data_IF_068731691822
#
_entry.id   IF_068731691822
#
_cell.length_a   1.000
_cell.length_b   1.000
_cell.length_c   1.000
_cell.angle_alpha   90.00
_cell.angle_beta   90.00
_cell.angle_gamma   90.00
#
_symmetry.space_group_name_H-M   'P 1'
#
loop_
_entity.id
_entity.type
_entity.pdbx_description
1 polymer ?
#
# COMPACT_ATOMS: atom_id res chain seq x y z
N UNK A 1 16.92 -11.00 -23.62
CA UNK A 1 15.69 -10.65 -24.84
C UNK A 1 16.15 -9.12 -24.97
N UNK A 2 15.88 -8.97 -26.21
CA UNK A 2 16.08 -8.15 -27.33
C UNK A 2 14.82 -6.78 -26.76
N UNK A 3 15.55 -5.33 -26.27
CA UNK A 3 14.27 -4.54 -25.95
C UNK A 3 13.70 -4.01 -27.35
N UNK A 4 12.39 -3.06 -27.40
CA UNK A 4 10.96 -3.28 -28.13
C UNK A 4 12.25 -2.50 -29.38
N UNK A 5 13.05 -1.23 -29.06
CA UNK A 5 13.61 -0.72 -30.02
C UNK A 5 15.03 -1.09 -30.71
N UNK A 6 15.32 -2.55 -30.34
CA UNK A 6 16.25 -3.58 -31.31
C UNK A 6 15.65 -4.10 -31.70
N UNK A 7 14.00 -4.44 -32.17
CA UNK A 7 13.30 -5.18 -32.66
C UNK A 7 12.72 -4.63 -34.10
N UNK A 8 12.96 -3.39 -34.24
CA UNK A 8 12.51 -2.85 -35.19
C UNK A 8 13.03 -2.70 -36.36
N UNK A 9 12.47 -2.88 -37.40
CA UNK A 9 12.99 -3.08 -38.99
C UNK A 9 12.14 -1.61 -39.79
N UNK A 10 12.80 -0.84 -40.41
CA UNK A 10 12.33 0.45 -41.05
C UNK A 10 11.30 -0.25 -42.26
N UNK A 11 9.86 0.86 -42.46
CA UNK A 11 9.15 -0.24 -43.04
C UNK A 11 8.00 -0.96 -42.74
N UNK A 12 8.37 -1.78 -41.29
CA UNK A 12 7.00 -2.93 -40.81
C UNK A 12 6.44 -1.72 -39.50
N UNK A 13 6.61 -0.30 -39.58
CA UNK A 13 5.58 0.14 -39.02
C UNK A 13 4.06 0.50 -39.31
N UNK A 14 3.01 0.30 -38.51
CA UNK A 14 1.85 0.36 -38.59
C UNK A 14 1.27 1.59 -38.47
N UNK A 15 0.74 2.85 -39.27
CA UNK A 15 -0.46 3.48 -38.79
C UNK A 15 -1.49 3.11 -38.21
N UNK A 16 -2.11 3.82 -37.37
CA UNK A 16 -3.88 3.20 -36.94
C UNK A 16 -4.06 4.80 -37.41
N UNK A 17 -3.35 6.16 -37.51
CA UNK A 17 -3.81 7.09 -37.27
C UNK A 17 -4.78 7.28 -38.10
N UNK A 18 -6.00 8.20 -38.45
CA UNK A 18 -6.19 9.03 -39.54
C UNK A 18 -5.63 10.04 -40.05
N UNK A 19 -5.93 10.27 -41.31
CA UNK A 19 -5.37 11.33 -41.82
C UNK A 19 -6.05 12.55 -41.11
N UNK A 20 -4.93 13.93 -41.17
CA UNK A 20 -4.95 14.62 -40.05
C UNK A 20 -5.84 15.48 -40.93
N UNK A 21 -7.08 16.04 -40.30
CA UNK A 21 -8.25 16.31 -40.84
C UNK A 21 -8.35 18.29 -40.70
N UNK A 22 -7.32 18.60 -39.80
CA UNK A 22 -6.98 19.98 -39.39
C UNK A 22 -5.98 20.90 -40.02
N UNK A 23 -6.14 22.10 -40.27
CA UNK A 23 -4.90 22.73 -40.31
C UNK A 23 -3.72 22.57 -39.41
N UNK A 24 -2.76 22.34 -40.44
CA UNK A 24 -1.59 22.09 -39.39
C UNK A 24 -0.78 23.88 -39.31
N UNK A 25 -0.66 23.47 -38.02
CA UNK A 25 -0.04 24.81 -36.90
C UNK A 25 1.41 24.67 -37.07
N UNK A 26 2.42 25.42 -37.58
CA UNK A 26 3.88 25.42 -37.34
C UNK A 26 4.00 26.08 -36.48
N UNK A 27 5.17 25.21 -35.47
CA UNK A 27 5.56 25.66 -34.34
C UNK A 27 6.77 26.37 -34.68
N UNK A 28 7.03 27.55 -33.52
CA UNK A 28 8.43 28.09 -33.55
C UNK A 28 9.70 27.63 -33.87
N UNK A 29 9.49 26.34 -32.76
CA UNK A 29 10.46 25.71 -33.01
C UNK A 29 10.15 23.66 -32.69
N UNK A 30 10.21 23.66 -34.16
CA UNK A 30 10.29 22.06 -34.28
C UNK A 30 11.56 21.58 -33.93
N UNK A 31 11.35 20.26 -33.69
CA UNK A 31 12.35 18.92 -33.30
C UNK A 31 12.58 19.00 -35.31
N UNK A 32 14.38 18.95 -34.84
CA UNK A 32 15.32 18.94 -36.40
C UNK A 32 15.20 17.30 -36.40
N UNK A 33 15.81 16.59 -35.42
CA UNK A 33 16.03 15.13 -35.56
C UNK A 33 14.38 14.13 -35.45
N UNK A 34 14.19 12.87 -36.51
CA UNK A 34 12.96 12.38 -36.20
C UNK A 34 13.07 11.40 -34.77
N UNK A 35 11.76 10.99 -33.99
CA UNK A 35 11.79 10.27 -33.76
C UNK A 35 12.31 8.65 -33.84
N UNK A 36 12.98 8.40 -33.01
CA UNK A 36 13.61 6.52 -32.91
C UNK A 36 12.40 6.29 -32.40
N UNK A 37 11.24 6.16 -33.03
CA UNK A 37 10.46 5.32 -32.51
C UNK A 37 10.95 3.47 -33.26
N UNK A 38 9.92 2.45 -32.74
CA UNK A 38 10.47 1.17 -33.13
C UNK A 38 9.42 0.71 -34.37
N UNK A 39 9.79 0.61 -35.37
CA UNK A 39 9.20 0.26 -36.21
C UNK A 39 9.01 -1.84 -35.91
N UNK A 40 7.52 -1.61 -35.88
CA UNK A 40 7.66 -2.97 -35.20
C UNK A 40 6.15 -3.21 -35.86
N UNK A 41 5.69 -4.83 -36.44
CA UNK A 41 4.14 -5.11 -36.57
C UNK A 41 3.42 -5.14 -35.10
N UNK A 42 2.10 -5.10 -35.18
CA UNK A 42 1.63 -5.53 -34.32
C UNK A 42 1.49 -6.73 -33.37
N UNK A 43 1.98 -7.95 -34.68
CA UNK A 43 2.21 -9.08 -34.01
C UNK A 43 3.69 -9.35 -33.18
N UNK A 44 4.45 -8.28 -33.77
CA UNK A 44 5.57 -8.86 -33.05
C UNK A 44 5.57 -7.65 -31.60
N UNK A 45 4.84 -6.98 -31.58
CA UNK A 45 4.65 -5.93 -30.59
C UNK A 45 3.71 -6.60 -29.46
N UNK A 46 3.00 -7.52 -30.07
CA UNK A 46 1.76 -8.75 -28.91
C UNK A 46 2.56 -9.58 -28.24
N UNK A 47 3.61 -9.88 -29.29
CA UNK A 47 5.04 -11.05 -28.81
C UNK A 47 5.60 -10.45 -27.88
N UNK A 48 5.99 -9.63 -28.09
CA UNK A 48 6.89 -8.96 -27.22
C UNK A 48 6.82 -8.79 -25.78
N UNK A 49 5.45 -7.93 -25.27
CA UNK A 49 4.56 -7.37 -24.50
C UNK A 49 4.71 -8.70 -23.62
N UNK A 50 3.67 -10.06 -24.21
CA UNK A 50 3.76 -11.36 -23.90
C UNK A 50 4.68 -12.04 -23.52
N UNK A 51 6.04 -12.04 -23.91
CA UNK A 51 7.15 -12.69 -23.41
C UNK A 51 7.66 -11.96 -22.07
N UNK A 52 7.34 -11.05 -22.08
CA UNK A 52 7.21 -10.29 -20.78
C UNK A 52 6.81 -10.43 -19.45
N UNK A 53 5.32 -10.46 -19.70
CA UNK A 53 4.54 -10.68 -18.94
C UNK A 53 4.73 -12.25 -18.78
N UNK A 54 5.32 -13.29 -19.33
CA UNK A 54 5.66 -14.76 -19.17
C UNK A 54 6.68 -14.24 -17.49
N UNK A 55 7.71 -13.47 -17.78
CA UNK A 55 8.64 -13.56 -16.90
C UNK A 55 8.58 -12.50 -15.48
N UNK A 56 7.36 -12.24 -15.29
CA UNK A 56 6.89 -11.86 -13.98
C UNK A 56 6.17 -12.45 -13.62
N UNK A 57 5.96 -12.15 -11.65
CA UNK A 57 5.43 -12.95 -10.53
C UNK A 57 4.16 -12.29 -10.23
N UNK A 58 3.23 -11.90 -10.42
CA UNK A 58 1.92 -11.43 -9.81
C UNK A 58 1.08 -12.57 -9.07
N UNK A 59 -0.16 -12.02 -8.67
CA UNK A 59 -1.10 -12.45 -6.92
C UNK A 59 -2.07 -14.13 -7.98
N UNK A 60 -2.22 -13.40 -9.05
CA UNK A 60 -3.04 -15.00 -10.71
C UNK A 60 -1.22 -16.30 -10.46
N UNK A 61 -0.39 -15.96 -10.34
CA UNK A 61 0.77 -16.76 -10.64
C UNK A 61 1.25 -17.46 -9.50
N UNK A 62 0.13 -17.47 -8.22
CA UNK A 62 0.99 -18.03 -7.13
C UNK A 62 1.18 -17.47 -5.79
N UNK A 63 1.42 -17.96 -4.70
CA UNK A 63 1.62 -17.46 -3.47
C UNK A 63 2.18 -16.28 -3.42
N UNK A 64 1.97 -14.88 -2.97
CA UNK A 64 2.37 -13.56 -2.88
C UNK A 64 2.61 -13.42 -1.69
N UNK A 65 3.94 -13.01 -0.55
CA UNK A 65 3.33 -13.36 1.07
C UNK A 65 3.96 -11.89 1.28
N UNK A 66 4.11 -10.85 0.66
CA UNK A 66 4.97 -9.70 0.57
C UNK A 66 3.90 -8.69 1.88
N UNK A 67 5.01 -8.76 3.13
CA UNK A 67 4.22 -8.28 4.12
C UNK A 67 4.17 -6.67 4.04
N UNK A 68 3.47 -6.13 4.79
CA UNK A 68 3.39 -4.52 4.94
C UNK A 68 2.69 -4.10 3.39
N UNK A 69 2.47 -4.87 2.65
CA UNK A 69 1.88 -4.58 1.08
C UNK A 69 0.21 -5.23 0.81
N UNK A 70 0.40 -5.86 2.05
CA UNK A 70 -1.06 -7.02 1.35
C UNK A 70 -1.82 -7.54 0.07
N UNK A 71 -0.27 -8.04 -0.83
CA UNK A 71 -0.73 -8.62 -1.45
C UNK A 71 -1.98 -9.66 -2.08
N UNK A 72 -2.82 -9.34 -1.82
CA UNK A 72 -4.13 -10.27 -1.69
C UNK A 72 -4.50 -10.14 -3.37
N UNK A 73 -5.45 -11.36 -3.13
CA UNK A 73 -6.14 -11.71 -4.65
C UNK A 73 -7.06 -10.66 -5.01
N UNK A 74 -6.92 -10.11 -6.28
CA UNK A 74 -8.14 -9.26 -6.92
C UNK A 74 -9.30 -9.94 -7.26
N UNK A 75 -10.76 -9.90 -6.64
CA UNK A 75 -11.55 -10.37 -7.19
C UNK A 75 -12.11 -9.93 -8.83
N UNK A 76 -12.40 -10.91 -10.01
CA UNK A 76 -12.60 -10.61 -11.23
C UNK A 76 -13.92 -9.94 -11.41
N UNK A 77 -14.95 -10.01 -10.32
CA UNK A 77 -16.07 -9.43 -10.59
C UNK A 77 -15.68 -7.88 -10.26
N UNK A 78 -14.50 -7.27 -9.85
CA UNK A 78 -14.44 -6.14 -9.71
C UNK A 78 -14.04 -5.72 -10.34
N UNK A 79 -13.05 -6.05 -11.64
CA UNK A 79 -12.88 -6.00 -12.98
C UNK A 79 -13.90 -5.70 -13.94
N UNK A 80 -15.25 -6.70 -13.80
CA UNK A 80 -16.08 -6.59 -14.74
C UNK A 80 -16.78 -5.47 -14.23
N UNK A 81 -17.05 -5.32 -13.00
CA UNK A 81 -17.86 -4.02 -12.66
C UNK A 81 -17.19 -3.02 -13.14
N UNK A 82 -16.10 -2.51 -12.74
CA UNK A 82 -14.75 -1.42 -13.02
C UNK A 82 -15.10 -1.45 -14.38
N UNK A 83 -14.99 -2.47 -15.47
CA UNK A 83 -15.60 -2.03 -16.68
C UNK A 83 -17.01 -1.82 -17.47
N UNK A 84 -17.54 -1.81 -16.64
CA UNK A 84 -19.01 -1.59 -16.82
C UNK A 84 -19.36 0.28 -17.90
N UNK A 85 -19.96 0.24 -19.11
CA UNK A 85 -19.52 1.49 -19.78
C UNK A 85 -20.19 3.09 -19.09
N UNK A 86 -21.29 2.53 -17.96
CA UNK A 86 -21.59 3.45 -17.07
C UNK A 86 -20.47 4.15 -16.07
N UNK A 87 -19.84 3.26 -16.07
CA UNK A 87 -18.47 4.26 -14.99
C UNK A 87 -17.46 4.61 -15.77
N UNK A 88 -17.03 3.71 -16.93
CA UNK A 88 -16.12 3.72 -18.16
C UNK A 88 -15.53 4.97 -19.03
N UNK A 89 -16.97 5.28 -19.64
CA UNK A 89 -17.62 6.48 -20.39
C UNK A 89 -17.69 7.72 -19.62
N UNK A 90 -17.74 7.99 -18.96
CA UNK A 90 -17.83 9.26 -18.19
C UNK A 90 -16.55 10.57 -18.59
N UNK A 91 -16.71 11.25 -18.21
CA UNK A 91 -15.93 12.57 -18.16
C UNK A 91 -16.04 13.22 -16.75
N UNK A 92 -15.04 13.45 -15.90
CA UNK A 92 -14.81 14.28 -14.61
C UNK A 92 -15.59 15.59 -14.44
N UNK A 93 -15.64 15.91 -16.17
CA UNK A 93 -16.03 17.71 -15.80
C UNK A 93 -17.39 17.75 -16.52
N UNK A 94 -17.97 16.56 -16.99
CA UNK A 94 -19.02 16.38 -17.72
C UNK A 94 -20.26 17.12 -16.41
N UNK A 95 -21.59 17.54 -16.89
CA UNK A 95 -22.62 18.11 -15.87
C UNK A 95 -23.16 17.28 -15.08
N UNK A 96 -23.10 17.62 -13.85
CA UNK A 96 -22.89 16.80 -12.51
C UNK A 96 -24.59 15.89 -12.66
N UNK A 97 -25.49 16.54 -13.20
CA UNK A 97 -26.93 15.96 -13.61
C UNK A 97 -26.95 14.40 -14.47
N UNK A 98 -25.84 14.29 -15.15
CA UNK A 98 -25.93 13.36 -16.30
C UNK A 98 -24.52 12.13 -15.51
N UNK A 99 -23.82 12.46 -14.44
CA UNK A 99 -22.83 11.20 -13.73
C UNK A 99 -23.43 11.16 -12.23
N UNK A 100 -25.14 11.00 -11.84
CA UNK A 100 -25.24 10.34 -11.03
C UNK A 100 -25.24 9.40 -10.06
N UNK A 101 -25.37 8.55 -10.82
CA UNK A 101 -24.78 6.89 -10.62
C UNK A 101 -23.18 6.88 -10.42
N UNK A 102 -22.36 7.39 -10.83
CA UNK A 102 -20.84 7.71 -10.53
C UNK A 102 -20.69 8.44 -8.95
N UNK A 103 -21.75 9.39 -8.82
CA UNK A 103 -21.47 10.15 -7.25
C UNK A 103 -22.09 9.88 -5.99
N UNK A 104 -23.39 8.71 -6.87
CA UNK A 104 -23.95 7.70 -5.91
C UNK A 104 -22.62 6.25 -5.62
N UNK A 105 -22.17 5.82 -6.15
CA UNK A 105 -20.61 5.28 -6.08
C UNK A 105 -19.63 5.54 -5.03
N UNK A 106 -18.95 6.95 -5.47
CA UNK A 106 -18.51 7.54 -4.28
C UNK A 106 -19.21 7.40 -2.91
N UNK A 107 -20.26 8.22 -2.88
CA UNK A 107 -20.86 8.75 -1.68
C UNK A 107 -21.17 6.97 -0.88
N UNK A 108 -21.66 6.34 -1.56
CA UNK A 108 -22.09 4.92 -1.05
C UNK A 108 -20.41 4.61 -0.51
N UNK A 109 -19.49 4.14 -1.14
CA UNK A 109 -18.47 3.66 -0.68
C UNK A 109 -17.69 4.62 0.41
N UNK A 110 -18.15 5.89 0.51
CA UNK A 110 -17.75 6.47 1.39
C UNK A 110 -18.54 6.40 2.71
N UNK A 111 -19.57 6.06 2.76
CA UNK A 111 -20.71 5.65 4.02
C UNK A 111 -19.96 4.35 4.74
N UNK A 112 -19.84 3.83 3.96
CA UNK A 112 -19.33 2.12 4.47
C UNK A 112 -18.25 1.89 4.69
N UNK A 113 -17.39 2.96 4.19
CA UNK A 113 -15.96 3.25 4.67
C UNK A 113 -15.69 3.98 6.13
N UNK A 114 -16.92 4.80 6.22
CA UNK A 114 -17.04 5.61 7.35
C UNK A 114 -17.61 4.83 8.56
N UNK A 115 -18.34 3.79 8.16
CA UNK A 115 -18.77 2.45 9.32
C UNK A 115 -17.48 1.70 9.56
N UNK A 116 -16.69 1.12 8.66
CA UNK A 116 -15.52 0.55 9.03
C UNK A 116 -14.28 1.00 9.90
N UNK A 117 -14.47 2.66 9.49
CA UNK A 117 -13.47 2.77 10.46
C UNK A 117 -13.70 3.91 11.41
N UNK A 118 -15.36 3.55 11.50
CA UNK A 118 -15.03 4.78 12.74
C UNK A 118 -15.91 6.48 12.44
N UNK A 119 -15.66 6.44 11.30
CA UNK A 119 -15.55 7.93 11.16
C UNK A 119 -16.71 8.35 10.13
N UNK A 120 -16.69 10.15 10.67
CA UNK A 120 -17.84 10.73 10.16
C UNK A 120 -18.28 11.13 8.86
N UNK A 121 -16.85 11.24 8.12
CA UNK A 121 -16.67 11.63 6.77
C UNK A 121 -15.13 11.27 5.95
N UNK A 122 -15.81 10.64 4.73
CA UNK A 122 -14.26 9.99 3.90
C UNK A 122 -13.89 10.87 2.76
N UNK A 123 -12.78 11.02 2.30
CA UNK A 123 -12.64 11.33 0.77
C UNK A 123 -11.67 10.60 -0.18
N UNK A 124 -11.67 10.19 -1.16
CA UNK A 124 -11.06 9.62 -2.43
C UNK A 124 -9.92 10.24 -2.97
N UNK A 125 -9.95 11.28 -2.51
CA UNK A 125 -8.94 12.07 -3.36
C UNK A 125 -7.47 11.86 -3.31
N UNK A 126 -7.05 11.36 -2.50
CA UNK A 126 -5.48 10.80 -2.08
C UNK A 126 -5.57 9.61 -3.22
N UNK A 127 -3.62 9.74 -3.71
CA UNK A 127 -3.79 8.81 -5.13
C UNK A 127 -3.29 7.67 -4.31
N UNK A 128 -2.89 7.26 -3.58
CA UNK A 128 -2.22 6.06 -2.47
C UNK A 128 -1.94 6.55 -0.59
N UNK A 129 -1.34 5.25 0.01
CA UNK A 129 -1.69 5.56 1.49
C UNK A 129 -0.46 6.90 1.74
N UNK A 130 0.60 6.75 1.18
CA UNK A 130 2.20 7.87 1.73
C UNK A 130 1.37 9.46 0.94
N UNK A 131 0.23 9.39 0.39
CA UNK A 131 -0.81 10.65 -0.03
C UNK A 131 -1.78 10.64 1.10
N UNK A 132 -2.30 9.98 1.70
CA UNK A 132 -3.31 9.26 2.50
C UNK A 132 -2.39 9.88 3.84
N UNK A 133 -1.84 9.57 4.39
CA UNK A 133 -0.75 10.39 5.64
C UNK A 133 -0.70 11.25 5.40
N UNK A 134 0.10 11.87 4.15
CA UNK A 134 -0.02 13.82 3.92
C UNK A 134 -0.93 14.36 4.54
N UNK A 135 -2.31 13.54 3.94
CA UNK A 135 -3.39 13.81 3.79
C UNK A 135 -3.87 14.51 5.22
N UNK A 136 -4.21 13.26 5.82
CA UNK A 136 -4.39 12.96 7.23
C UNK A 136 -3.53 14.24 8.16
N UNK A 137 -2.65 13.97 8.01
CA UNK A 137 -1.24 15.10 8.93
C UNK A 137 -1.30 16.82 8.91
N UNK A 138 -2.23 17.11 7.08
CA UNK A 138 -2.51 18.54 6.93
C UNK A 138 -3.50 18.84 7.88
N UNK A 139 -4.82 17.68 7.62
CA UNK A 139 -6.43 17.89 8.84
C UNK A 139 -5.62 18.05 10.13
N UNK A 140 -4.74 17.31 10.70
CA UNK A 140 -3.72 17.77 12.49
C UNK A 140 -3.55 19.29 12.22
N UNK A 141 -2.84 19.68 11.03
CA UNK A 141 -2.13 21.19 11.17
C UNK A 141 -3.38 22.06 11.06
N UNK A 142 -4.28 21.75 9.85
CA UNK A 142 -5.26 23.25 9.81
C UNK A 142 -6.10 23.15 11.07
N UNK A 143 -6.11 21.88 11.44
CA UNK A 143 -7.42 22.28 12.89
C UNK A 143 -6.22 22.91 14.29
N UNK A 144 -5.27 22.57 14.20
CA UNK A 144 -4.01 23.33 15.44
C UNK A 144 -3.97 24.64 14.51
N UNK A 145 -4.17 25.15 13.47
CA UNK A 145 -3.09 26.65 13.03
C UNK A 145 -4.90 27.28 13.07
N UNK A 146 -6.29 27.01 12.72
CA UNK A 146 -7.36 27.50 12.71
C UNK A 146 -7.84 27.74 14.04
N UNK A 147 -7.26 27.27 15.36
CA UNK A 147 -7.43 27.94 16.81
C UNK A 147 -6.54 28.62 17.00
N UNK A 148 -5.14 28.68 16.61
CA UNK A 148 -4.50 29.65 16.47
C UNK A 148 -3.27 28.90 17.58
N UNK A 149 -3.31 27.77 17.85
CA UNK A 149 -2.19 26.87 18.20
C UNK A 149 -1.27 26.32 17.89
N UNK A 150 -0.11 27.82 17.85
CA UNK A 150 0.69 27.14 17.38
C UNK A 150 2.18 26.84 17.57
N UNK A 151 2.04 26.37 18.90
CA UNK A 151 2.80 26.06 19.89
C UNK A 151 3.22 24.23 19.64
N UNK A 152 2.10 23.72 18.80
CA UNK A 152 1.86 22.55 18.74
C UNK A 152 3.07 21.89 17.40
N UNK A 153 4.18 21.63 17.40
CA UNK A 153 5.05 21.24 16.33
C UNK A 153 5.96 19.99 16.29
N UNK A 154 5.37 19.53 17.21
CA UNK A 154 5.82 17.58 17.66
C UNK A 154 4.97 16.68 16.89
N UNK A 155 5.18 15.90 16.37
CA UNK A 155 4.45 14.60 16.03
C UNK A 155 5.11 13.54 16.54
N UNK A 156 4.34 12.55 17.40
CA UNK A 156 5.34 11.34 17.79
C UNK A 156 5.31 9.85 17.09
N UNK A 157 6.05 9.43 16.41
CA UNK A 157 6.20 8.45 16.02
C UNK A 157 6.57 6.87 16.70
N UNK A 158 6.36 6.33 16.48
CA UNK A 158 6.87 4.27 17.40
C UNK A 158 7.66 4.37 16.69
N UNK A 159 8.91 4.14 16.81
CA UNK A 159 10.20 2.72 15.78
C UNK A 159 9.95 1.94 15.31
N UNK A 160 8.82 1.30 15.27
CA UNK A 160 8.23 0.12 14.36
C UNK A 160 7.46 0.59 13.26
N UNK A 161 7.25 2.63 13.14
CA UNK A 161 6.10 2.97 12.38
C UNK A 161 7.55 2.36 10.68
N UNK A 162 5.97 2.51 9.83
CA UNK A 162 6.36 2.29 8.35
C UNK A 162 7.48 3.59 8.18
N UNK A 163 8.19 4.00 7.62
CA UNK A 163 9.56 5.01 7.07
C UNK A 163 8.92 6.38 6.64
N UNK A 164 7.75 6.33 5.75
CA UNK A 164 6.65 7.08 5.29
C UNK A 164 6.03 8.08 6.36
N UNK A 165 5.51 7.35 7.62
CA UNK A 165 5.15 8.21 8.41
C UNK A 165 6.16 9.57 9.37
N UNK A 166 7.49 9.33 9.73
CA UNK A 166 8.40 10.59 10.04
C UNK A 166 8.61 11.09 8.63
N UNK A 167 8.80 10.65 7.18
CA UNK A 167 8.69 11.24 6.59
C UNK A 167 7.65 12.52 6.19
N UNK A 168 6.47 12.08 6.05
CA UNK A 168 5.31 13.05 6.07
C UNK A 168 4.98 13.67 6.91
N UNK A 169 5.62 13.25 8.03
CA UNK A 169 5.23 14.72 9.11
C UNK A 169 6.19 15.46 8.79
N UNK A 170 7.69 15.40 9.11
CA UNK A 170 8.73 16.32 8.25
C UNK A 170 7.83 16.86 7.27
N UNK A 171 7.59 16.24 6.15
CA UNK A 171 7.12 17.46 4.82
C UNK A 171 6.28 18.43 5.66
N UNK A 172 5.02 17.58 6.24
CA UNK A 172 4.23 18.90 6.55
C UNK A 172 4.48 19.62 7.95
N UNK A 173 6.03 20.07 7.84
CA UNK A 173 6.66 21.19 9.00
C UNK A 173 6.62 20.57 10.32
N UNK A 174 6.19 18.99 10.72
CA UNK A 174 6.38 19.31 12.22
C UNK A 174 8.04 18.77 12.21
N UNK A 175 8.20 18.48 13.94
CA UNK A 175 9.82 17.60 14.15
C UNK A 175 8.75 16.36 14.74
N UNK A 176 9.64 15.31 14.41
CA UNK A 176 9.32 13.84 14.58
C UNK A 176 9.90 13.31 15.61
N UNK A 177 9.22 13.01 16.79
CA UNK A 177 9.90 12.39 18.22
C UNK A 177 9.83 10.89 17.43
N UNK A 178 10.78 10.06 17.74
CA UNK A 178 10.42 8.42 17.73
C UNK A 178 10.24 7.94 19.32
N UNK A 179 9.23 6.99 19.56
CA UNK A 179 8.90 6.34 20.71
C UNK A 179 9.33 4.60 20.90
N UNK A 180 10.25 4.45 21.51
CA UNK A 180 10.76 3.07 21.22
C UNK A 180 9.75 2.30 21.55
N UNK A 181 9.92 0.42 20.80
CA UNK A 181 8.68 -0.35 21.09
C UNK A 181 9.56 -1.37 22.51
N UNK A 182 8.63 -1.97 23.38
CA UNK A 182 8.68 -2.44 24.44
C UNK A 182 9.01 -4.02 23.88
N UNK A 183 10.00 -4.80 24.27
CA UNK A 183 10.21 -6.20 24.85
C UNK A 183 8.98 -6.93 23.62
N UNK A 184 7.79 -6.54 24.06
CA UNK A 184 5.98 -7.38 23.94
C UNK A 184 6.06 -6.68 22.13
N UNK A 185 6.74 -6.13 21.79
CA UNK A 185 6.36 -5.02 20.41
C UNK A 185 5.83 -4.47 20.28
N UNK A 186 5.01 -3.80 21.41
CA UNK A 186 3.76 -2.12 21.88
C UNK A 186 4.79 -1.33 22.35
N UNK A 187 4.38 -0.03 21.69
CA UNK A 187 4.53 1.57 22.56
C UNK A 187 4.74 1.30 23.99
N UNK A 188 5.91 2.01 24.34
CA UNK A 188 6.72 2.35 25.52
C UNK A 188 6.03 3.11 25.94
N UNK A 189 5.25 2.92 27.20
CA UNK A 189 4.12 3.78 27.66
C UNK A 189 4.39 4.94 28.51
N UNK A 190 5.86 4.69 28.97
CA UNK A 190 7.00 5.48 29.77
C UNK A 190 7.65 6.64 29.34
N UNK A 191 8.12 6.27 27.74
CA UNK A 191 8.62 6.64 26.73
C UNK A 191 7.78 7.64 26.51
N UNK A 192 6.54 7.10 26.10
CA UNK A 192 5.46 8.04 25.51
C UNK A 192 4.95 9.13 26.39
N UNK A 193 4.99 8.39 28.03
CA UNK A 193 4.61 9.91 28.55
C UNK A 193 5.67 10.91 29.04
N UNK A 194 6.66 10.21 28.48
CA UNK A 194 7.93 11.56 28.88
C UNK A 194 7.99 12.56 27.46
N UNK A 195 7.18 12.03 26.51
CA UNK A 195 7.64 12.46 25.01
C UNK A 195 6.64 13.75 25.13
N UNK A 196 4.95 13.66 25.19
CA UNK A 196 4.13 14.34 25.04
C UNK A 196 4.17 15.16 26.03
N UNK A 197 3.79 16.59 25.51
CA UNK A 197 3.62 17.37 26.49
C UNK A 197 2.73 18.78 25.31
N UNK A 198 2.54 19.70 25.64
CA UNK A 198 1.79 20.84 25.50
C UNK A 198 1.83 21.36 24.41
N UNK A 199 3.22 20.46 23.27
CA UNK A 199 3.82 21.32 22.08
C UNK A 199 4.08 20.14 21.37
N UNK A 200 2.65 19.10 21.67
CA UNK A 200 2.69 17.73 20.93
C UNK A 200 1.65 17.98 20.02
N UNK A 201 1.21 17.96 18.67
CA UNK A 201 0.32 18.17 18.14
C UNK A 201 -0.77 16.67 17.92
N UNK A 202 0.12 15.44 17.76
CA UNK A 202 -0.36 14.36 17.68
C UNK A 202 0.28 13.10 17.67
N UNK A 203 0.28 11.98 17.17
CA UNK A 203 0.90 11.20 17.04
C UNK A 203 0.03 10.31 15.15
N UNK A 204 1.25 9.42 14.53
CA UNK A 204 1.19 8.35 13.77
C UNK A 204 1.32 6.87 14.59
N UNK A 205 0.39 6.04 14.15
CA UNK A 205 0.20 5.13 14.44
C UNK A 205 -0.33 3.70 13.52
N UNK A 206 0.34 2.76 13.25
CA UNK A 206 -0.23 1.45 12.99
C UNK A 206 -0.71 0.63 13.81
N UNK A 207 -1.94 0.25 13.78
CA UNK A 207 -2.34 -1.12 14.62
C UNK A 207 -3.25 -1.63 14.15
N UNK A 208 -2.80 -3.25 13.71
CA UNK A 208 -1.68 -3.93 14.31
C UNK A 208 -0.21 -3.15 13.45
N UNK A 209 0.99 -3.05 13.93
CA UNK A 209 2.40 -2.11 13.97
C UNK A 209 2.90 -3.51 12.70
N UNK A 210 4.01 -2.62 12.08
CA UNK A 210 4.82 -3.57 11.28
C UNK A 210 5.44 -4.98 11.49
N UNK A 211 5.25 -4.81 12.89
CA UNK A 211 6.02 -6.43 13.20
C UNK A 211 4.68 -7.30 13.62
N UNK A 212 3.32 -7.27 13.56
CA UNK A 212 2.42 -7.95 13.05
C UNK A 212 1.76 -7.73 14.59
N UNK A 213 1.84 -7.20 15.89
CA UNK A 213 1.57 -7.01 17.00
C UNK A 213 0.19 -5.84 17.16
N UNK A 214 -0.47 -6.43 17.21
CA UNK A 214 -2.03 -5.07 17.73
C UNK A 214 -1.44 -4.92 19.30
N UNK A 215 -1.32 -3.45 19.36
CA UNK A 215 -1.13 -2.54 20.78
C UNK A 215 -2.37 -2.87 21.54
N UNK A 216 -2.26 -3.67 22.91
CA UNK A 216 -2.99 -4.12 23.65
C UNK A 216 -3.42 -2.64 24.51
N UNK A 217 -2.44 -1.85 24.31
CA UNK A 217 -2.75 -0.42 25.50
C UNK A 217 -3.26 0.48 24.36
N UNK A 218 -3.49 0.40 23.15
CA UNK A 218 -4.37 1.87 22.36
C UNK A 218 -5.35 2.73 23.36
N UNK A 219 -5.82 2.31 23.65
CA UNK A 219 -7.29 3.09 24.53
C UNK A 219 -5.98 4.18 25.63
N UNK A 220 -5.46 3.84 25.87
CA UNK A 220 -4.30 4.67 27.06
C UNK A 220 -3.52 5.51 25.95
N UNK A 221 -2.78 4.82 25.11
CA UNK A 221 -1.85 5.94 23.94
C UNK A 221 -2.53 6.98 23.60
N UNK A 222 -3.44 6.85 22.65
CA UNK A 222 -4.91 7.94 22.58
C UNK A 222 -5.24 8.88 23.73
N UNK A 223 -5.21 8.11 24.68
CA UNK A 223 -5.74 8.85 26.02
C UNK A 223 -4.68 10.05 26.55
N UNK A 224 -3.65 9.37 26.43
CA UNK A 224 -2.06 10.44 26.84
C UNK A 224 -1.76 11.06 25.74
N UNK A 225 -2.39 11.06 24.16
CA UNK A 225 -2.25 12.28 23.34
C UNK A 225 -3.71 13.04 23.27
N UNK A 226 -4.42 13.00 23.90
CA UNK A 226 -5.54 13.76 23.82
C UNK A 226 -5.64 14.87 25.23
N UNK A 227 -5.20 13.97 26.42
CA UNK A 227 -4.82 14.77 27.32
C UNK A 227 -3.79 15.54 27.59
N UNK A 228 -2.77 15.78 26.29
CA UNK A 228 -2.36 16.60 26.16
C UNK A 228 -2.99 17.59 25.06
N UNK A 229 -3.62 17.37 24.34
CA UNK A 229 -4.24 18.23 23.65
C UNK A 229 -3.97 18.06 22.51
N UNK A 230 -2.85 17.08 22.06
CA UNK A 230 -2.85 16.75 20.45
C UNK A 230 -3.86 15.27 19.83
N UNK A 231 -3.92 15.49 18.38
CA UNK A 231 -4.46 14.41 17.83
C UNK A 231 -3.91 12.87 17.30
N UNK A 232 -4.98 12.01 17.00
CA UNK A 232 -4.32 11.14 17.02
C UNK A 232 -4.73 10.40 15.55
N UNK A 233 -3.64 10.35 14.22
CA UNK A 233 -3.58 10.03 12.96
C UNK A 233 -3.26 8.39 13.16
N UNK A 234 -3.92 7.46 12.27
CA UNK A 234 -4.11 5.95 12.26
C UNK A 234 -3.93 5.41 10.82
N UNK A 235 -2.83 4.99 10.84
CA UNK A 235 -2.12 4.27 9.41
C UNK A 235 -2.78 3.41 8.95
N UNK A 236 -3.26 3.36 8.19
CA UNK A 236 -4.52 2.20 7.60
C UNK A 236 -3.87 1.32 6.51
N UNK A 237 -2.46 1.16 6.79
CA UNK A 237 -2.25 -0.04 5.60
C UNK A 237 -2.25 -1.29 6.19
N UNK A 238 -2.75 -1.34 7.58
CA UNK A 238 -2.41 -2.90 8.12
C UNK A 238 -4.06 -3.10 8.84
N UNK A 239 -5.25 -2.43 8.13
CA UNK A 239 -6.21 -2.35 8.39
C UNK A 239 -6.87 -3.29 7.42
N UNK A 240 -6.88 -4.22 7.00
CA UNK A 240 -6.86 -5.75 6.71
C UNK A 240 -7.01 -6.48 7.70
N UNK A 241 -6.21 -6.76 9.16
CA UNK A 241 -6.24 -7.57 10.03
C UNK A 241 -6.98 -6.99 11.43
N UNK A 242 -8.13 -6.14 10.68
CA UNK A 242 -8.96 -5.49 12.07
C UNK A 242 -10.22 -5.23 10.99
N UNK A 243 -10.33 -4.95 9.93
CA UNK A 243 -11.63 -4.54 9.76
C UNK A 243 -13.17 -5.46 9.83
N UNK A 244 -14.02 -4.58 10.03
CA UNK A 244 -15.11 -5.23 10.37
C UNK A 244 -15.33 -6.61 11.93
N UNK A 245 -13.72 -6.39 12.75
CA UNK A 245 -13.24 -6.52 13.94
C UNK A 245 -13.71 -5.37 14.82
N UNK A 246 -12.63 -4.85 14.63
CA UNK A 246 -12.73 -3.02 15.28
C UNK A 246 -12.47 -1.87 14.06
N UNK A 247 -13.01 -0.85 14.87
CA UNK A 247 -12.95 0.04 14.56
C UNK A 247 -12.01 1.07 14.47
N UNK A 248 -10.95 1.37 14.01
CA UNK A 248 -9.91 2.83 14.54
C UNK A 248 -10.91 4.02 15.26
N UNK A 249 -11.41 4.51 14.80
CA UNK A 249 -12.38 5.52 15.72
C UNK A 249 -12.72 5.24 16.96
N UNK A 250 -13.08 3.94 17.10
CA UNK A 250 -13.57 3.45 18.56
C UNK A 250 -12.34 3.42 19.22
N UNK A 251 -11.01 3.32 19.07
CA UNK A 251 -9.80 3.27 19.13
C UNK A 251 -9.05 4.46 19.97
N UNK A 252 -9.79 5.53 19.50
CA UNK A 252 -9.52 6.73 19.41
C UNK A 252 -8.99 7.58 19.24
N UNK A 253 -8.97 7.11 17.58
CA UNK A 253 -8.21 8.22 16.40
C UNK A 253 -9.26 8.86 15.86
N UNK A 254 -8.66 9.85 15.48
CA UNK A 254 -9.36 10.93 15.03
C UNK A 254 -9.53 11.13 13.51
N UNK A 255 -8.81 10.80 12.91
CA UNK A 255 -8.73 10.45 11.23
C UNK A 255 -7.48 9.47 10.94
N UNK A 256 -7.86 9.10 9.86
CA UNK A 256 -7.56 7.50 9.10
C UNK A 256 -7.23 7.47 8.14
N UNK A 257 -6.14 7.13 7.20
CA UNK A 257 -6.06 6.31 5.62
C UNK A 257 -6.10 5.09 5.76
N UNK A 258 -6.51 4.61 4.61
CA UNK A 258 -6.78 3.26 4.05
C UNK A 258 -6.71 2.85 2.63
N UNK A 259 -5.88 2.30 2.32
CA UNK A 259 -5.35 1.62 0.99
C UNK A 259 -6.24 0.83 0.38
N UNK A 260 -7.31 1.34 -0.76
CA UNK A 260 -7.93 0.65 -1.44
C UNK A 260 -6.83 -0.93 -1.71
N UNK A 261 -5.73 -0.49 -2.28
CA UNK A 261 -5.09 -1.52 -3.10
C UNK A 261 -4.49 -2.38 -2.26
N UNK A 262 -4.88 -2.40 -0.75
CA UNK A 262 -4.47 -3.21 0.16
C UNK A 262 -5.88 -3.99 0.71
N UNK A 263 -6.36 -3.17 1.44
CA UNK A 263 -7.46 -4.11 2.36
C UNK A 263 -8.58 -4.47 1.65
N UNK A 264 -9.02 -3.64 0.82
CA UNK A 264 -9.85 -3.22 -0.10
C UNK A 264 -9.52 -4.39 -1.85
N UNK A 265 -8.52 -5.01 -1.51
CA UNK A 265 -8.50 -5.82 -2.67
C UNK A 265 -8.26 -5.11 -4.43
N UNK A 266 -8.06 -3.77 -4.51
CA UNK A 266 -7.89 -3.42 -5.58
C UNK A 266 -6.33 -3.78 -6.14
N UNK A 267 -6.79 -3.60 -7.51
CA UNK A 267 -5.01 -4.09 -8.12
C UNK A 267 -3.93 -2.97 -7.30
N UNK A 268 -2.92 -3.28 -7.57
CA UNK A 268 -1.36 -2.47 -6.95
C UNK A 268 -0.78 -1.90 -8.78
N UNK A 269 -0.75 -2.80 -9.35
CA UNK A 269 -0.94 -1.99 -11.01
C UNK A 269 0.74 -1.60 -11.13
N UNK A 270 1.82 -2.66 -10.27
CA UNK A 270 3.28 -2.33 -11.18
C UNK A 270 3.45 -1.05 -10.59
N UNK A 271 3.42 0.26 -9.65
CA UNK A 271 3.58 1.31 -9.21
C UNK A 271 1.95 2.09 -9.89
N UNK A 272 1.32 1.87 -9.98
CA UNK A 272 -0.07 2.47 -11.02
C UNK A 272 -1.44 2.69 -10.05
N UNK A 273 -2.58 2.07 -10.33
CA UNK A 273 -3.52 2.86 -10.05
C UNK A 273 -3.94 2.52 -8.38
N UNK A 274 -3.04 3.08 -7.58
CA UNK A 274 -3.73 2.73 -6.03
C UNK A 274 -4.77 3.76 -5.43
N UNK A 275 -4.82 3.66 -4.60
CA UNK A 275 -5.92 4.94 -4.04
C UNK A 275 -5.81 4.80 -2.49
N UNK A 276 -5.86 5.91 -1.92
CA UNK A 276 -5.83 6.11 -0.36
C UNK A 276 -7.17 7.04 -0.31
N UNK A 277 -8.34 6.15 0.80
CA UNK A 277 -9.27 6.97 1.35
C UNK A 277 -8.85 7.54 2.64
N UNK A 278 -9.25 8.47 3.00
CA UNK A 278 -8.98 9.31 4.19
C UNK A 278 -10.34 9.51 4.43
N UNK A 279 -10.34 9.13 5.94
CA UNK A 279 -11.39 9.24 6.91
C UNK A 279 -10.99 10.11 8.40
N UNK A 280 -12.15 11.14 8.61
CA UNK A 280 -12.16 11.56 9.74
C UNK A 280 -13.22 11.67 10.63
N UNK A 281 -13.14 11.88 12.22
CA UNK A 281 -14.32 12.23 12.73
C UNK A 281 -14.42 14.36 12.67
N UNK A 282 -15.76 13.99 12.76
CA UNK A 282 -16.82 15.34 12.66
C UNK A 282 -16.04 16.53 12.95
N UNK A 283 -15.15 16.64 14.00
CA UNK A 283 -14.65 17.94 14.24
C UNK A 283 -13.55 18.56 13.39
N UNK A 284 -13.23 17.82 12.69
CA UNK A 284 -11.96 17.29 11.17
C UNK A 284 -12.70 17.66 10.31
N UNK A 285 -13.78 17.24 9.70
CA UNK A 285 -14.80 17.47 8.55
C UNK A 285 -14.75 18.82 7.79
N UNK A 286 -14.95 19.76 8.52
CA UNK A 286 -14.57 20.93 7.81
C UNK A 286 -13.11 21.77 7.13
N UNK A 287 -11.93 20.91 7.52
CA UNK A 287 -11.14 21.05 7.11
C UNK A 287 -10.45 19.68 5.66
N UNK A 288 -11.39 19.32 5.65
CA UNK A 288 -11.32 18.07 4.52
C UNK A 288 -10.84 18.35 3.20
N UNK A 289 -10.41 17.81 2.27
CA UNK A 289 -10.20 18.29 0.72
C UNK A 289 -11.29 18.32 -0.01
N UNK A 290 -11.71 19.73 -0.37
CA UNK A 290 -12.56 19.78 -1.48
C UNK A 290 -12.51 19.76 -2.32
N UNK A 291 -13.91 19.43 -3.71
CA UNK A 291 -15.09 18.84 -2.79
C UNK A 291 -15.32 17.52 -2.18
N UNK A 292 -16.07 17.47 -1.44
CA UNK A 292 -16.55 16.58 -1.03
C UNK A 292 -18.31 15.57 -2.04
N UNK A 293 -18.56 14.58 -1.89
CA UNK A 293 -19.49 14.04 -2.67
C UNK A 293 -20.50 14.19 -1.66
N UNK A 294 -21.79 14.74 -1.56
CA UNK A 294 -23.01 15.26 -0.59
C UNK A 294 -24.76 14.78 -1.30
N UNK A 295 -24.99 14.39 -0.57
CA UNK A 295 -26.72 13.85 -1.13
C UNK A 295 -27.44 15.03 -0.45
N UNK A 296 -28.31 16.02 -1.38
CA UNK A 296 -29.20 16.77 -0.54
C UNK A 296 -30.61 16.52 -1.91
N UNK A 297 -31.36 16.72 -1.40
CA UNK A 297 -32.99 16.53 -1.79
C UNK A 297 -33.11 15.18 -2.99
N UNK A 298 -32.10 13.99 -2.78
CA UNK A 298 -32.14 12.83 -3.11
C UNK A 298 -31.50 12.87 -4.73
N UNK A 299 -30.66 13.97 -4.81
CA UNK A 299 -29.14 14.06 -5.76
C UNK A 299 -28.19 14.32 -4.85
N UNK A 300 -27.57 13.94 -5.79
CA UNK A 300 -26.09 13.91 -5.40
C UNK A 300 -25.29 14.86 -6.39
N UNK A 301 -24.16 15.92 -5.58
CA UNK A 301 -23.15 16.75 -6.01
C UNK A 301 -22.18 16.74 -4.87
N UNK A 302 -21.42 17.83 -5.56
CA UNK A 302 -20.04 18.49 -4.58
C UNK A 302 -20.45 19.56 -3.92
N UNK A 303 -20.03 19.55 -2.37
CA UNK A 303 -19.56 20.58 -1.40
C UNK A 303 -18.06 20.64 -1.10
N UNK A 304 -17.92 21.89 -0.61
CA UNK A 304 -16.39 22.48 -0.91
C UNK A 304 -16.67 22.89 0.64
N UNK A 305 -15.97 21.65 1.75
CA UNK A 305 -15.97 22.15 3.22
C UNK A 305 -15.59 23.92 3.67
N UNK A 306 -16.03 24.43 4.69
CA UNK A 306 -15.48 25.75 5.03
C UNK A 306 -14.14 26.47 4.95
N UNK A 307 -13.63 25.32 5.71
CA UNK A 307 -11.80 25.83 6.00
C UNK A 307 -10.89 24.60 5.28
N UNK A 308 -11.56 23.78 4.24
CA UNK A 308 -10.86 22.69 3.63
C UNK A 308 -9.35 23.66 3.23
N UNK A 309 -8.14 22.22 3.48
CA UNK A 309 -7.33 22.18 3.03
C UNK A 309 -6.83 22.49 1.61
N UNK A 310 -7.91 22.36 0.52
CA UNK A 310 -7.89 22.75 -0.68
C UNK A 310 -7.90 21.12 -1.19
N UNK A 311 -7.70 21.26 -2.61
CA UNK A 311 -7.57 19.69 -3.48
C UNK A 311 -6.46 19.96 -3.00
N UNK A 312 -6.07 18.13 -3.17
CA UNK A 312 -4.81 17.58 -2.64
C UNK A 312 -4.86 16.61 -4.01
N UNK A 313 -5.42 16.33 -5.08
CA UNK A 313 -5.17 15.85 -6.35
C UNK A 313 -6.08 16.34 -6.95
N UNK A 314 -5.95 16.23 -8.69
CA UNK A 314 -7.20 16.70 -9.65
C UNK A 314 -7.97 15.70 -9.52
N UNK A 315 -9.12 16.01 -9.59
CA UNK A 315 -10.28 15.71 -9.85
C UNK A 315 -11.10 15.24 -8.60
N UNK A 316 -11.80 13.85 -8.14
CA UNK A 316 -12.37 13.10 -7.44
C UNK A 316 -11.62 11.98 -6.90
N UNK A 317 -10.57 11.70 -6.71
CA UNK A 317 -9.41 10.48 -7.12
C UNK A 317 -9.30 9.68 -8.04
N UNK A 318 -9.37 8.58 -7.77
CA UNK A 318 -8.90 7.29 -8.67
C UNK A 318 -10.28 6.66 -8.89
N UNK A 319 -11.14 6.95 -9.66
CA UNK A 319 -12.57 6.64 -9.50
C UNK A 319 -12.68 5.49 -9.98
N UNK A 320 -12.08 4.59 -11.11
CA UNK A 320 -12.17 3.14 -11.52
C UNK A 320 -11.68 2.01 -10.02
N UNK A 321 -10.67 2.67 -9.11
CA UNK A 321 -10.25 2.06 -8.13
C UNK A 321 -11.29 1.84 -6.81
N UNK A 322 -11.94 3.41 -6.93
CA UNK A 322 -13.17 3.13 -5.71
C UNK A 322 -14.30 2.28 -6.02
N UNK A 323 -14.36 2.12 -7.49
CA UNK A 323 -15.74 1.16 -8.53
C UNK A 323 -15.30 -0.40 -7.63
N UNK A 324 -13.92 -0.67 -7.95
CA UNK A 324 -13.39 -2.02 -7.19
C UNK A 324 -13.48 -2.47 -6.00
N UNK A 325 -13.21 -1.24 -5.43
CA UNK A 325 -13.66 -1.30 -3.92
C UNK A 325 -14.71 -1.34 -3.24
N UNK A 326 -15.68 -0.60 -3.85
CA UNK A 326 -17.10 -0.79 -3.83
C UNK A 326 -17.60 -2.01 -4.32
N UNK A 327 -17.10 -2.45 -4.98
CA UNK A 327 -17.79 -3.97 -5.61
C UNK A 327 -17.36 -4.92 -4.42
N UNK A 328 -15.86 -4.84 -4.06
CA UNK A 328 -15.30 -5.68 -2.82
C UNK A 328 -16.52 -6.05 -2.05
N UNK A 329 -16.69 -4.67 -1.31
CA UNK A 329 -17.33 -4.28 0.20
C UNK A 329 -18.39 -5.00 -0.06
N UNK A 330 -19.47 -4.73 -1.05
CA UNK A 330 -20.87 -4.81 -1.46
C UNK A 330 -21.19 -6.10 -2.03
N UNK A 331 -20.37 -7.47 -2.26
CA UNK A 331 -20.11 -8.58 -2.85
C UNK A 331 -19.77 -9.29 -1.49
N UNK A 332 -18.87 -9.10 -0.27
CA UNK A 332 -18.61 -8.90 1.31
C UNK A 332 -19.65 -9.23 2.11
N UNK A 333 -20.20 -7.71 1.83
CA UNK A 333 -20.81 -7.72 3.02
C UNK A 333 -20.23 -7.47 4.47
N UNK A 334 -21.43 -7.13 5.55
CA UNK A 334 -20.52 -6.86 6.91
C UNK A 334 -20.10 -8.24 7.11
N UNK A 335 -20.45 -9.12 6.81
CA UNK A 335 -19.94 -10.77 7.63
C UNK A 335 -18.98 -11.38 6.97
N UNK A 336 -18.87 -10.98 5.32
CA UNK A 336 -17.20 -11.51 4.78
C UNK A 336 -16.10 -10.78 4.91
N UNK A 337 -16.50 -9.44 5.23
CA UNK A 337 -15.52 -8.68 5.70
C UNK A 337 -14.77 -8.68 7.06
N UNK A 338 -15.56 -8.94 7.89
CA UNK A 338 -15.23 -9.39 9.12
C UNK A 338 -14.22 -11.04 9.40
N UNK A 339 -14.92 -11.84 8.17
CA UNK A 339 -14.28 -13.10 7.61
C UNK A 339 -13.57 -12.87 6.98
N UNK A 340 -13.04 -12.38 6.12
CA UNK A 340 -11.66 -11.97 5.63
C UNK A 340 -10.33 -11.73 6.57
N UNK A 341 -10.89 -10.59 7.55
CA UNK A 341 -9.68 -10.48 8.34
C UNK A 341 -9.57 -11.16 9.40
N UNK A 342 -10.47 -12.31 9.55
CA UNK A 342 -9.98 -13.35 10.98
C UNK A 342 -9.37 -14.46 10.15
N UNK A 343 -9.58 -14.81 8.70
CA UNK A 343 -9.03 -15.52 7.70
C UNK A 343 -7.94 -15.33 7.62
N UNK A 344 -6.90 -13.74 7.32
CA UNK A 344 -5.66 -13.36 7.36
C UNK A 344 -5.11 -13.36 8.27
N UNK A 345 -5.57 -13.26 9.45
CA UNK A 345 -5.10 -13.34 10.94
C UNK A 345 -4.58 -14.95 11.37
N UNK A 346 -5.95 -15.85 10.93
CA UNK A 346 -5.59 -17.36 11.31
C UNK A 346 -4.47 -17.48 10.12
N UNK A 347 -4.36 -17.60 8.86
CA UNK A 347 -3.66 -18.15 7.70
C UNK A 347 -1.62 -17.56 8.56
N UNK A 348 -2.07 -16.17 8.90
CA UNK A 348 -0.58 -15.94 9.26
C UNK A 348 -0.22 -16.69 10.70
N UNK A 349 -0.95 -16.72 11.78
CA UNK A 349 -0.99 -18.00 12.57
C UNK A 349 -0.32 -19.00 12.60
N UNK A 350 -1.19 -19.90 11.49
CA UNK A 350 -0.62 -21.15 11.08
C UNK A 350 0.26 -20.98 10.41
N UNK A 351 0.66 -20.42 9.80
CA UNK A 351 2.27 -20.43 8.92
C UNK A 351 3.15 -20.33 10.09
N UNK A 352 3.08 -19.34 10.82
CA UNK A 352 4.31 -18.75 12.30
C UNK A 352 4.22 -19.63 12.92
N UNK A 353 3.18 -20.85 13.03
CA UNK A 353 2.92 -21.91 14.15
C UNK A 353 4.26 -22.97 13.56
N UNK A 354 4.13 -23.18 11.98
CA UNK A 354 4.78 -24.29 11.69
C UNK A 354 6.00 -24.05 11.76
N UNK A 355 6.86 -22.49 11.42
CA UNK A 355 7.79 -22.15 10.97
C UNK A 355 8.83 -21.76 12.42
N UNK A 356 7.94 -21.53 13.01
CA UNK A 356 8.82 -21.43 14.76
C UNK A 356 9.43 -22.04 15.38
N UNK A 357 9.71 -23.54 15.27
CA UNK A 357 10.58 -24.52 14.92
C UNK A 357 11.50 -24.87 15.01
N UNK A 358 11.65 -24.19 13.19
CA UNK A 358 12.43 -23.31 12.13
C UNK A 358 13.62 -22.51 12.43
N UNK A 359 12.96 -21.42 12.60
CA UNK A 359 12.65 -19.96 12.12
C UNK A 359 12.81 -19.32 13.43
N UNK A 360 14.22 -18.36 14.07
CA UNK A 360 13.43 -17.52 14.94
C UNK A 360 12.80 -16.12 14.69
N UNK A 361 11.81 -16.43 15.88
CA UNK A 361 10.15 -15.55 15.48
C UNK A 361 10.75 -13.78 16.31
N UNK A 362 10.65 -13.08 15.40
CA UNK A 362 11.11 -11.81 16.09
C UNK A 362 10.21 -11.70 17.46
N UNK A 363 8.84 -12.00 17.52
CA UNK A 363 8.49 -12.28 18.42
C UNK A 363 7.65 -13.27 18.18
N UNK A 364 7.59 -14.35 19.55
CA UNK A 364 6.89 -15.31 19.91
C UNK A 364 5.23 -15.67 20.26
N UNK A 365 4.19 -14.53 20.10
CA UNK A 365 3.10 -13.91 20.35
C UNK A 365 1.83 -14.48 19.01
N UNK A 366 1.22 -14.29 19.29
CA UNK A 366 -0.11 -14.03 18.39
C UNK A 366 0.11 -13.09 17.96
N UNK A 367 0.06 -13.26 16.55
CA UNK A 367 0.07 -12.11 15.48
C UNK A 367 -1.02 -11.97 14.91
N UNK A 368 -1.42 -10.47 14.22
CA UNK A 368 -1.82 -10.28 13.56
C UNK A 368 -2.01 -10.69 11.82
N UNK A 369 -2.44 -10.19 10.76
CA UNK A 369 -2.21 -10.59 9.14
C UNK A 369 -0.74 -10.88 8.89
N UNK A 370 0.02 -10.84 9.75
CA UNK A 370 1.85 -10.84 9.33
C UNK A 370 2.38 -10.86 10.34
N UNK A 371 3.69 -11.58 10.07
CA UNK A 371 4.26 -11.77 11.21
C UNK A 371 6.13 -11.74 10.61
N UNK A 372 6.97 -11.53 11.86
CA UNK A 372 8.88 -11.38 11.18
C UNK A 372 9.33 -12.34 11.92
N UNK A 373 10.30 -13.03 10.71
CA UNK A 373 11.34 -14.03 11.37
C UNK A 373 12.33 -13.15 10.89
N UNK A 374 13.49 -13.52 12.44
CA UNK A 374 14.94 -13.18 11.90
C UNK A 374 15.84 -13.90 11.57
N UNK A 375 16.63 -13.79 10.64
CA UNK A 375 17.60 -14.91 10.28
C UNK A 375 19.13 -14.58 10.74
N UNK A 376 19.17 -13.39 11.88
CA UNK A 376 20.41 -13.61 12.36
C UNK A 376 21.00 -14.82 12.79
N UNK A 377 20.66 -15.84 13.59
CA UNK A 377 21.03 -17.05 13.73
C UNK A 377 21.38 -17.94 12.79
N UNK A 378 20.72 -18.12 11.91
CA UNK A 378 21.28 -18.85 10.55
C UNK A 378 22.09 -17.99 9.67
N UNK A 379 22.31 -16.59 9.67
CA UNK A 379 23.49 -15.89 9.12
C UNK A 379 24.62 -16.49 9.53
N UNK A 380 24.63 -16.13 11.40
CA UNK A 380 25.94 -16.48 11.92
C UNK A 380 26.51 -18.12 11.99
N UNK A 381 25.62 -18.48 11.49
CA UNK A 381 25.89 -20.44 11.78
C UNK A 381 26.07 -20.61 10.50
N UNK A 382 25.46 -20.09 8.94
CA UNK A 382 26.05 -20.30 8.30
C UNK A 382 26.56 -19.58 6.40
N UNK A 383 26.44 -18.42 7.07
CA UNK A 383 26.88 -17.19 6.11
C UNK A 383 25.67 -16.89 5.60
N UNK A 384 24.58 -17.38 5.12
CA UNK A 384 23.23 -17.40 3.99
C UNK A 384 22.47 -15.98 4.96
N UNK A 385 22.54 -15.02 4.30
CA UNK A 385 21.54 -14.34 4.43
C UNK A 385 20.26 -13.77 4.37
N UNK A 386 18.97 -13.10 4.50
CA UNK A 386 17.61 -12.77 4.66
C UNK A 386 17.53 -13.12 2.94
N UNK A 387 18.71 -12.04 2.09
CA UNK A 387 18.62 -11.80 0.96
C UNK A 387 18.80 -13.48 -0.22
N UNK A 388 19.72 -14.17 0.44
CA UNK A 388 20.14 -15.07 -0.13
C UNK A 388 18.98 -16.12 -0.17
N UNK A 389 18.39 -16.39 1.14
CA UNK A 389 17.00 -17.20 1.53
C UNK A 389 16.30 -16.86 0.22
N UNK A 390 15.47 -15.22 0.64
CA UNK A 390 14.44 -14.75 -0.52
C UNK A 390 14.71 -15.14 -2.33
N UNK A 391 16.50 -14.79 -2.80
CA UNK A 391 16.70 -15.59 -4.04
C UNK A 391 16.61 -17.26 -3.98
N UNK A 392 16.84 -17.87 -2.74
CA UNK A 392 16.61 -19.50 -3.70
C UNK A 392 15.20 -19.78 -3.50
N UNK A 393 14.10 -18.99 -3.18
CA UNK A 393 12.85 -19.15 -3.04
C UNK A 393 12.11 -18.57 -4.72
N UNK A 394 13.34 -17.89 -5.33
CA UNK A 394 12.70 -17.86 -6.99
C UNK A 394 12.96 -19.21 -7.57
N UNK A 395 14.10 -19.99 -7.33
CA UNK A 395 14.17 -20.94 -7.82
C UNK A 395 13.16 -22.15 -7.38
N UNK A 396 12.34 -21.98 -6.11
CA UNK A 396 10.88 -23.22 -6.08
C UNK A 396 9.63 -22.16 -6.67
N UNK A 397 10.09 -21.57 -7.67
CA UNK A 397 8.97 -20.45 -8.17
C UNK A 397 8.16 -19.32 -6.76
N UNK A 398 8.50 -19.23 -5.94
CA UNK A 398 7.94 -18.47 -5.08
C UNK A 398 8.52 -16.75 -5.11
N UNK A 399 7.78 -15.99 -4.71
CA UNK A 399 7.57 -14.60 -4.32
C UNK A 399 8.06 -14.89 -3.31
N UNK A 400 9.80 -14.00 -3.18
CA UNK A 400 9.92 -14.18 -1.72
C UNK A 400 9.25 -12.78 -0.79
N UNK A 401 9.14 -12.81 0.82
CA UNK A 401 8.57 -11.89 1.24
C UNK A 401 9.17 -10.45 1.69
N UNK A 402 8.77 -9.70 2.43
CA UNK A 402 9.65 -8.60 2.14
C UNK A 402 10.83 -8.68 3.43
N UNK A 403 11.82 -7.88 2.64
CA UNK A 403 13.23 -8.52 3.51
C UNK A 403 13.54 -6.76 4.28
N UNK A 404 14.76 -7.30 5.11
CA UNK A 404 15.16 -5.92 5.69
C UNK A 404 14.11 -5.00 6.13
N UNK A 405 13.07 -5.43 6.46
CA UNK A 405 12.25 -4.19 7.42
C UNK A 405 11.08 -5.49 8.13
N UNK A 406 10.42 -4.85 8.79
CA UNK A 406 10.94 -3.57 9.48
C UNK A 406 12.22 -3.44 10.28
N UNK A 407 12.77 -1.97 10.17
CA UNK A 407 14.17 -1.72 10.61
C UNK A 407 14.79 -2.42 11.96
N UNK A 408 13.49 -2.38 13.11
CA UNK A 408 14.00 -3.11 14.24
C UNK A 408 14.54 -4.52 14.62
N UNK A 409 14.22 -4.71 13.58
CA UNK A 409 14.47 -6.25 13.19
C UNK A 409 15.82 -6.65 12.12
N UNK A 410 16.35 -7.35 13.04
CA UNK A 410 17.41 -7.55 11.81
C UNK A 410 17.64 -9.11 11.03
N UNK A 411 18.05 -8.81 9.86
CA UNK A 411 18.24 -10.01 8.62
C UNK A 411 16.79 -10.65 8.39
N UNK A 412 15.57 -9.62 8.71
CA UNK A 412 14.44 -9.93 8.82
C UNK A 412 13.52 -10.33 7.40
N UNK A 413 12.71 -11.28 7.65
CA UNK A 413 11.82 -11.51 6.60
C UNK A 413 10.18 -11.68 6.84
N UNK A 414 9.70 -10.63 6.40
CA UNK A 414 8.33 -10.31 6.69
C UNK A 414 7.31 -10.98 6.19
N UNK A 415 6.33 -12.03 6.36
CA UNK A 415 5.44 -12.66 5.99
C UNK A 415 3.52 -12.23 6.17
N UNK A 416 3.29 -12.19 4.92
CA UNK A 416 1.83 -11.93 4.72
C UNK A 416 0.84 -12.83 3.74
N UNK A 417 0.35 -13.82 4.54
CA UNK A 417 -0.02 -14.81 3.52
C UNK A 417 -1.53 -13.95 2.94
N UNK A 418 -2.29 -13.16 3.28
CA UNK A 418 -3.74 -12.59 3.15
C UNK A 418 -4.46 -14.23 3.87
N UNK A 419 -6.12 -13.60 3.11
CA UNK A 419 -7.35 -14.38 3.86
C UNK A 419 -7.58 -15.41 2.61
N UNK A 420 -7.20 -15.51 1.21
CA UNK A 420 -7.49 -16.28 -0.23
C UNK A 420 -6.13 -17.59 -0.25
N UNK A 421 -5.34 -17.36 0.58
CA UNK A 421 -4.41 -18.29 0.29
C UNK A 421 -5.08 -19.80 1.46
N UNK A 422 -5.12 -20.93 0.43
CA UNK A 422 -5.53 -22.36 1.23
C UNK A 422 -4.54 -22.81 2.00
N UNK A 423 -4.75 -23.89 2.89
CA UNK A 423 -4.34 -24.45 3.88
C UNK A 423 -2.83 -25.01 2.92
N UNK A 424 -3.57 -26.19 1.62
CA UNK A 424 -2.44 -27.01 1.20
C UNK A 424 -1.56 -25.69 0.27
N UNK A 425 -1.67 -25.11 0.21
CA UNK A 425 -0.59 -23.79 -0.20
C UNK A 425 0.15 -23.36 0.61
N UNK A 426 -0.33 -22.81 1.70
CA UNK A 426 0.70 -22.33 3.34
C UNK A 426 1.30 -23.84 3.42
N UNK A 427 0.72 -24.78 3.28
CA UNK A 427 1.87 -26.10 3.87
C UNK A 427 3.00 -26.23 2.83
N UNK A 428 2.50 -26.59 1.63
CA UNK A 428 3.57 -26.16 0.92
C UNK A 428 4.70 -25.31 0.65
N UNK A 429 4.38 -24.36 0.62
CA UNK A 429 5.29 -23.10 1.48
C UNK A 429 6.07 -22.70 2.61
N UNK A 430 5.72 -23.32 3.65
CA UNK A 430 6.19 -23.60 4.68
C UNK A 430 7.31 -25.22 4.62
N UNK A 431 7.22 -26.01 4.14
CA UNK A 431 8.02 -27.05 3.70
C UNK A 431 9.14 -26.58 2.54
N UNK A 432 9.00 -25.65 1.79
CA UNK A 432 9.42 -25.01 1.05
C UNK A 432 10.86 -23.90 2.04
N UNK A 433 10.11 -23.10 3.03
CA UNK A 433 11.37 -22.53 4.09
C UNK A 433 11.58 -23.41 4.80
N UNK A 434 11.62 -24.61 5.16
CA UNK A 434 12.38 -25.53 6.18
C UNK A 434 13.38 -26.63 4.91
N UNK A 435 13.16 -26.69 3.87
CA UNK A 435 14.05 -27.01 2.87
C UNK A 435 14.91 -26.01 2.36
N UNK A 436 14.97 -24.90 2.59
CA UNK A 436 16.03 -23.94 2.03
C UNK A 436 17.01 -23.54 3.33
N UNK A 437 16.24 -23.36 4.91
CA UNK A 437 17.14 -23.88 5.86
C UNK A 437 18.28 -24.72 6.07
N UNK A 438 17.76 -26.77 5.88
CA UNK A 438 18.41 -27.36 5.46
C UNK A 438 19.34 -27.01 4.55
N UNK A 439 19.09 -26.69 3.45
CA UNK A 439 19.72 -26.54 2.43
C UNK A 439 20.94 -25.26 2.69
N UNK A 440 20.75 -24.17 3.65
CA UNK A 440 21.31 -23.37 4.30
C UNK A 440 22.23 -24.26 4.88
N UNK A 441 22.42 -25.18 5.88
CA UNK A 441 23.57 -26.10 6.52
C UNK A 441 24.07 -26.66 5.71
N UNK A 442 23.44 -27.26 4.41
CA UNK A 442 24.41 -28.49 3.82
C UNK A 442 24.73 -27.78 2.88
N UNK A 443 24.38 -27.11 1.85
CA UNK A 443 25.14 -26.65 0.48
C UNK A 443 25.05 -25.15 0.63
N UNK A 444 25.31 -24.00 2.07
CA UNK A 444 24.89 -22.33 1.28
C UNK A 444 25.28 -21.91 0.24
N UNK A 445 26.07 -22.30 -0.30
CA UNK A 445 26.78 -22.09 -1.92
C UNK A 445 25.89 -22.27 -2.90
N UNK A 446 24.89 -23.29 -2.74
CA UNK A 446 23.69 -22.98 -4.10
C UNK A 446 22.95 -21.78 -3.42
N UNK A 447 23.01 -21.04 -1.78
CA UNK A 447 22.07 -19.91 -1.58
C UNK A 447 22.66 -18.93 -2.37
N UNK A 448 23.94 -18.91 -2.10
CA UNK A 448 24.91 -17.43 -1.98
C UNK A 448 25.04 -17.48 -3.61
N UNK A 449 24.43 -18.69 -4.72
CA UNK A 449 24.95 -18.22 -6.11
C UNK A 449 23.45 -18.31 -6.59
N UNK A 450 22.43 -18.59 -5.60
CA UNK A 450 20.61 -18.25 -5.90
C UNK A 450 20.53 -17.02 -6.60
N UNK A 451 19.58 -16.70 -7.95
CA UNK A 451 18.78 -17.58 -8.05
C UNK A 451 18.92 -18.58 -9.55
N UNK A 452 18.62 -19.28 -10.30
CA UNK A 452 19.53 -20.24 -10.98
C UNK A 452 18.56 -20.65 -12.09
N UNK A 453 17.42 -20.92 -11.54
CA UNK A 453 15.57 -21.35 -12.36
C UNK A 453 15.10 -19.86 -13.36
N UNK A 454 15.80 -18.42 -12.85
CA UNK A 454 15.09 -17.46 -13.43
C UNK A 454 15.86 -16.70 -14.31
N UNK A 455 14.83 -16.19 -15.65
CA UNK A 455 15.77 -15.72 -17.00
C UNK A 455 17.02 -14.42 -16.49
N UNK A 456 16.96 -13.95 -15.27
CA UNK A 456 17.81 -12.81 -14.74
C UNK A 456 18.35 -13.48 -13.44
N UNK A 457 19.67 -13.77 -13.22
CA UNK A 457 20.32 -13.87 -12.04
C UNK A 457 20.47 -13.06 -11.04
N UNK A 458 21.56 -12.65 -10.23
CA UNK A 458 21.47 -11.60 -9.26
C UNK A 458 22.43 -10.28 -10.12
N UNK A 459 21.41 -9.21 -9.56
CA UNK A 459 21.57 -8.12 -10.24
C UNK A 459 22.76 -7.04 -9.60
N UNK A 460 23.24 -6.21 -10.29
CA UNK A 460 24.28 -5.52 -9.18
C UNK A 460 23.28 -3.86 -8.95
N UNK A 461 22.93 -4.25 -7.96
CA UNK A 461 21.96 -3.49 -7.45
C UNK A 461 22.65 -2.18 -7.14
N UNK A 462 23.69 -2.17 -6.26
CA UNK A 462 24.62 -1.43 -6.08
C UNK A 462 24.93 -0.61 -7.24
N UNK A 463 25.44 -1.02 -8.16
CA UNK A 463 25.92 -0.15 -9.40
C UNK A 463 24.52 0.50 -10.28
N UNK A 464 23.59 -0.33 -10.22
CA UNK A 464 22.53 0.17 -10.97
C UNK A 464 21.92 1.74 -10.37
N UNK A 465 22.01 1.46 -8.51
CA UNK A 465 21.66 2.80 -7.89
C UNK A 465 22.26 3.90 -8.07
N UNK A 466 23.68 4.01 -8.15
CA UNK A 466 25.05 4.61 -8.11
C UNK A 466 25.01 5.65 -9.06
N UNK A 467 25.03 4.10 -10.37
CA UNK A 467 25.38 4.49 -11.96
C UNK A 467 24.19 4.68 -12.61
N UNK A 468 23.62 4.84 -12.67
CA UNK A 468 21.66 5.15 -13.16
C UNK A 468 21.77 5.47 -14.83
N UNK A 469 21.58 4.33 -15.25
CA UNK A 469 21.82 4.42 -17.00
C UNK A 469 19.94 5.17 -17.54
N UNK A 470 19.68 6.17 -17.56
CA UNK A 470 18.02 6.62 -17.39
C UNK A 470 17.44 6.58 -18.77
N UNK A 471 18.05 6.56 -19.67
CA UNK A 471 17.70 6.58 -21.41
C UNK A 471 18.82 5.65 -22.40
N UNK A 472 17.84 5.04 -22.90
CA UNK A 472 18.31 4.36 -23.83
C UNK A 472 19.55 4.87 -24.86
N UNK A 473 20.42 4.25 -24.97
CA UNK A 473 21.51 4.97 -26.35
C UNK A 473 21.25 3.93 -27.67
N UNK A 474 20.79 4.98 -28.42
CA UNK A 474 20.71 4.35 -29.60
C UNK A 474 22.10 4.05 -30.54
N UNK A 475 22.68 2.53 -30.91
CA UNK A 475 24.00 2.36 -31.40
C UNK A 475 23.88 3.12 -32.92
#
# INVERSE_FOLDING_TARGET
>A
MKLIFELGVEGRGMTLMPECDVPEYQLSEERSEALHLPHVSENELTRHYTALCKRIHGVNDGFYPLGSCTMKYNPKIDEDMAALPGFTQLHPLQPIETAQGALEALHTLGSELGEVFGMDAVTFQPAAGAHGEFTGVLLIKAYHTDRGDTARTKIIVPDSAHGTNPATAAMCGFQVINIPSGVDGCVDLDALRAAVGPDTAGLMLTNPNTVGIFDKNILEITKIIHDAGGLCYYDGAHLNAVMGVVRPGDMGFDCIHSNLHKTFATPHGGGGPGAGAVGCKEFLKKYMPGPLVVKKDGKYGFASPEKSIGRVKMFYGNFDVVVRALTYVLTLGKSGIREAAMNAVLNANYMRVRLKDTFTMAYDEICMHEFVMSLVDLHKETGVSALDLAKGMLDFGLHPPTMYFPLIVHEALMIEPCETESKETMDEVCSIYCKLFELAHSDPETLHTAPHSTPVRRLDEVGAARNMVLRYQFA
#
